data_IF_266872324494
#
_entry.id   IF_266872324494
#
_cell.length_a   1.000
_cell.length_b   1.000
_cell.length_c   1.000
_cell.angle_alpha   90.00
_cell.angle_beta   90.00
_cell.angle_gamma   90.00
#
_symmetry.space_group_name_H-M   'P 1'
#
loop_
_entity.id
_entity.type
_entity.pdbx_description
1 polymer ?
#
# COMPACT_ATOMS: atom_id res chain seq x y z
N UNK A 1 1.03 -31.78 -47.47
CA UNK A 1 2.00 -32.57 -47.06
C UNK A 1 3.23 -31.64 -46.59
N UNK A 2 3.29 -31.51 -45.52
CA UNK A 2 4.70 -30.51 -45.31
C UNK A 2 4.43 -30.39 -43.63
N UNK A 3 5.85 -30.70 -42.94
CA UNK A 3 5.92 -31.08 -41.70
C UNK A 3 6.62 -29.41 -41.25
N UNK A 4 6.17 -28.86 -40.22
CA UNK A 4 7.08 -28.41 -39.51
C UNK A 4 8.42 -29.10 -38.74
N UNK A 5 9.28 -28.14 -39.25
CA UNK A 5 10.58 -28.69 -38.23
C UNK A 5 10.65 -28.40 -36.79
N UNK A 6 10.42 -28.77 -35.64
CA UNK A 6 10.92 -28.31 -34.21
C UNK A 6 12.27 -28.43 -33.70
N UNK A 7 12.66 -27.04 -33.85
CA UNK A 7 14.07 -27.06 -32.80
C UNK A 7 13.94 -27.17 -31.56
N UNK A 8 14.68 -28.30 -31.10
CA UNK A 8 14.70 -28.91 -29.85
C UNK A 8 16.36 -28.46 -29.11
N UNK A 9 16.06 -28.50 -27.82
CA UNK A 9 17.76 -28.07 -27.57
C UNK A 9 18.12 -26.84 -26.97
N UNK A 10 18.31 -26.72 -25.86
CA UNK A 10 19.16 -27.20 -24.77
C UNK A 10 18.47 -26.47 -22.90
N UNK A 11 17.90 -26.98 -22.47
CA UNK A 11 18.64 -26.54 -20.99
C UNK A 11 19.84 -26.67 -20.37
N UNK A 12 20.26 -25.71 -19.82
CA UNK A 12 21.28 -25.95 -19.02
C UNK A 12 20.82 -25.11 -17.44
N UNK A 13 20.79 -26.06 -16.25
CA UNK A 13 20.45 -25.62 -15.33
C UNK A 13 21.88 -24.98 -14.29
N UNK A 14 21.52 -24.12 -13.42
CA UNK A 14 22.42 -23.46 -12.37
C UNK A 14 21.63 -23.06 -11.53
N UNK A 15 21.62 -23.70 -10.00
CA UNK A 15 21.83 -23.71 -8.81
C UNK A 15 22.13 -22.22 -7.86
N UNK A 16 21.48 -21.79 -7.21
CA UNK A 16 21.96 -20.81 -6.32
C UNK A 16 20.61 -20.63 -5.39
N UNK A 17 20.78 -21.49 -4.17
CA UNK A 17 19.87 -20.89 -2.89
C UNK A 17 21.43 -20.14 -1.80
N UNK A 18 20.05 -19.02 -2.00
CA UNK A 18 20.48 -18.67 -1.06
C UNK A 18 19.78 -17.90 -0.20
N UNK A 19 19.75 -18.82 0.98
CA UNK A 19 18.75 -18.63 2.29
C UNK A 19 19.65 -17.69 3.28
N UNK A 20 19.38 -16.16 3.30
CA UNK A 20 19.83 -15.49 4.52
C UNK A 20 18.96 -15.03 5.07
N UNK A 21 18.86 -16.04 6.28
CA UNK A 21 18.53 -15.59 7.76
C UNK A 21 19.17 -14.67 8.60
N UNK A 22 18.84 -13.53 8.75
CA UNK A 22 19.50 -12.65 9.21
C UNK A 22 18.45 -11.78 10.29
N UNK A 23 17.32 -12.79 11.05
CA UNK A 23 17.94 -12.09 12.87
C UNK A 23 18.09 -10.62 12.83
N UNK A 24 16.42 -10.41 13.68
CA UNK A 24 16.62 -9.44 14.47
C UNK A 24 18.18 -8.99 15.48
N UNK A 25 19.22 -8.23 15.32
CA UNK A 25 20.04 -7.64 16.08
C UNK A 25 19.79 -6.66 16.80
N UNK A 26 19.61 -5.70 17.67
CA UNK A 26 19.63 -4.48 18.32
C UNK A 26 20.92 -3.94 17.58
N UNK A 27 21.27 -3.16 17.24
CA UNK A 27 22.83 -2.40 17.63
C UNK A 27 22.79 -1.60 17.98
N UNK A 28 23.15 -1.26 19.09
CA UNK A 28 22.99 0.31 19.67
C UNK A 28 23.64 1.47 18.98
N UNK A 29 23.69 2.95 18.88
CA UNK A 29 24.16 3.55 18.13
C UNK A 29 25.29 3.87 19.15
N UNK A 30 26.65 3.90 18.23
CA UNK A 30 27.89 4.74 19.19
C UNK A 30 27.91 5.84 19.17
N UNK A 31 28.50 6.54 20.71
CA UNK A 31 28.51 7.79 20.76
C UNK A 31 29.03 8.70 20.21
N UNK A 32 28.82 9.89 20.04
CA UNK A 32 29.77 10.95 20.54
C UNK A 32 31.07 11.42 20.29
N UNK A 33 31.07 12.30 19.29
CA UNK A 33 32.56 13.23 19.45
C UNK A 33 31.77 14.19 19.29
N UNK A 34 32.51 15.05 20.49
CA UNK A 34 32.14 17.03 20.76
C UNK A 34 33.39 17.36 20.38
N UNK A 35 32.96 19.01 19.55
CA UNK A 35 34.35 19.56 19.92
C UNK A 35 33.80 20.44 21.22
N UNK A 36 35.25 20.35 22.09
CA UNK A 36 35.26 20.53 23.14
C UNK A 36 35.39 22.49 23.07
N UNK A 37 34.60 23.22 23.79
CA UNK A 37 35.03 24.63 24.50
C UNK A 37 34.41 24.70 25.75
N UNK A 38 35.24 24.87 27.17
CA UNK A 38 35.01 25.53 28.13
C UNK A 38 35.14 26.87 28.14
N UNK A 39 33.87 27.33 28.43
CA UNK A 39 33.43 28.86 28.81
C UNK A 39 32.94 29.00 29.91
N UNK A 40 32.96 28.89 31.37
CA UNK A 40 32.52 29.23 32.18
C UNK A 40 31.66 31.00 32.16
N UNK A 41 30.27 30.53 32.06
CA UNK A 41 29.61 31.86 32.81
C UNK A 41 28.54 31.38 33.38
N UNK A 42 28.66 32.57 34.33
CA UNK A 42 27.29 32.69 35.57
C UNK A 42 26.00 33.15 34.99
N UNK A 43 24.78 32.69 35.57
CA UNK A 43 23.61 33.11 35.70
C UNK A 43 22.83 34.05 34.78
N UNK A 44 21.66 33.44 34.30
CA UNK A 44 20.25 34.20 35.09
C UNK A 44 19.19 32.73 34.49
N UNK A 45 18.58 32.24 35.61
CA UNK A 45 17.67 31.39 35.39
C UNK A 45 15.99 32.62 35.47
N UNK A 46 15.90 33.51 34.32
CA UNK A 46 14.63 33.97 33.76
C UNK A 46 14.05 33.02 33.48
N UNK A 47 12.58 32.76 34.66
CA UNK A 47 11.48 31.45 34.48
C UNK A 47 10.37 32.54 33.51
N UNK A 48 11.07 32.12 32.15
CA UNK A 48 9.78 32.37 31.23
C UNK A 48 8.94 31.50 31.65
N UNK A 49 7.63 31.78 32.18
CA UNK A 49 6.40 31.20 31.30
C UNK A 49 6.47 30.84 29.92
N UNK A 50 6.28 29.50 29.80
CA UNK A 50 6.12 28.87 28.21
C UNK A 50 5.03 30.12 27.63
N UNK A 51 5.10 30.03 26.79
CA UNK A 51 3.39 30.98 26.28
C UNK A 51 2.78 30.22 25.85
N UNK A 52 1.30 30.23 26.41
CA UNK A 52 0.28 29.73 26.00
C UNK A 52 0.06 28.98 24.75
N UNK A 53 0.24 27.37 24.57
CA UNK A 53 0.11 26.52 23.60
C UNK A 53 -1.42 26.76 23.14
N UNK A 54 -1.80 27.77 22.15
CA UNK A 54 -3.11 27.47 21.65
C UNK A 54 -3.43 26.26 21.11
N UNK A 55 -3.39 25.39 21.37
CA UNK A 55 -4.07 23.71 20.93
C UNK A 55 -5.16 24.70 19.66
N UNK A 56 -4.61 23.96 18.75
CA UNK A 56 -5.46 23.96 17.03
C UNK A 56 -6.55 23.84 18.07
N UNK A 57 -7.66 24.28 17.65
CA UNK A 57 -9.57 23.21 17.63
C UNK A 57 -8.93 21.74 16.82
N UNK A 58 -10.04 20.91 17.55
CA UNK A 58 -9.64 19.60 16.39
C UNK A 58 -10.25 19.98 15.36
N UNK A 59 -9.24 19.20 14.28
CA UNK A 59 -10.01 19.18 12.76
C UNK A 59 -11.04 17.84 13.29
N UNK A 60 -12.20 18.21 13.41
CA UNK A 60 -13.09 17.07 12.65
C UNK A 60 -13.13 16.28 11.38
N UNK A 61 -12.02 15.22 11.45
CA UNK A 61 -12.19 14.27 10.69
C UNK A 61 -13.19 13.74 10.32
N UNK A 62 -13.93 13.27 9.29
CA UNK A 62 -14.69 12.04 9.67
C UNK A 62 -14.07 10.50 8.83
N UNK A 63 -14.11 9.55 9.83
CA UNK A 63 -13.60 8.43 9.66
C UNK A 63 -13.97 8.26 8.32
N UNK A 64 -12.68 7.96 7.75
CA UNK A 64 -12.87 7.77 6.29
C UNK A 64 -11.83 5.83 5.85
N UNK A 65 -12.30 5.10 4.97
CA UNK A 65 -11.53 3.97 4.72
C UNK A 65 -11.75 3.67 3.39
N UNK A 66 -10.43 3.52 3.02
CA UNK A 66 -10.10 3.12 1.41
C UNK A 66 -9.46 1.65 1.10
N UNK A 67 -9.42 1.05 0.35
CA UNK A 67 -9.12 -0.53 0.40
C UNK A 67 -8.35 -0.24 -0.98
N UNK A 68 -7.30 -1.43 -1.02
CA UNK A 68 -6.59 -1.53 -2.95
C UNK A 68 -6.38 -3.64 -2.50
N UNK A 69 -6.77 -4.02 -3.46
CA UNK A 69 -5.98 -5.48 -3.58
C UNK A 69 -5.41 -5.77 -4.74
N UNK A 70 -3.37 -5.38 -5.08
CA UNK A 70 -3.25 -5.56 -5.92
C UNK A 70 -2.85 -7.57 -6.08
N UNK A 71 -2.33 -8.07 -7.33
CA UNK A 71 -3.13 -6.99 -8.77
C UNK A 71 -4.35 -7.03 -8.95
N UNK A 72 -5.23 -7.37 -8.30
CA UNK A 72 -6.66 -7.35 -8.89
C UNK A 72 -7.43 -8.62 -7.81
N UNK A 73 -8.92 -8.73 -7.80
CA UNK A 73 -9.48 -9.18 -7.35
C UNK A 73 -9.32 -10.59 -7.64
N UNK A 74 -9.20 -11.09 -8.70
CA UNK A 74 -9.42 -12.52 -9.33
C UNK A 74 -7.86 -13.48 -8.72
N UNK A 75 -7.26 -13.94 -8.40
CA UNK A 75 -6.16 -14.94 -8.38
C UNK A 75 -5.96 -16.03 -9.13
N UNK A 76 -6.78 -16.23 -9.77
CA UNK A 76 -7.00 -17.81 -11.09
C UNK A 76 -5.74 -18.21 -12.02
N UNK A 77 -6.07 -18.78 -12.58
CA UNK A 77 -5.10 -19.16 -13.72
C UNK A 77 -6.46 -19.88 -14.92
N UNK A 78 -6.67 -19.11 -15.83
CA UNK A 78 -5.89 -18.25 -16.58
C UNK A 78 -6.10 -16.92 -16.00
N UNK A 79 -5.71 -16.14 -15.63
CA UNK A 79 -5.88 -14.75 -15.92
C UNK A 79 -7.44 -14.31 -16.43
N UNK A 80 -8.02 -12.99 -16.09
CA UNK A 80 -9.37 -12.43 -16.60
C UNK A 80 -8.80 -11.28 -16.44
N UNK A 81 -9.75 -10.27 -16.30
CA UNK A 81 -9.93 -8.74 -16.67
C UNK A 81 -9.56 -8.57 -15.12
N UNK A 82 -10.35 -8.23 -14.36
CA UNK A 82 -10.37 -8.54 -12.82
C UNK A 82 -8.87 -9.04 -11.94
N UNK A 83 -7.83 -9.64 -12.78
CA UNK A 83 -6.63 -10.39 -12.12
C UNK A 83 -5.78 -9.42 -11.89
N UNK A 84 -5.90 -8.03 -12.68
CA UNK A 84 -4.46 -6.67 -12.57
C UNK A 84 -5.02 -5.47 -12.94
N UNK A 85 -5.91 -5.51 -13.11
CA UNK A 85 -7.23 -3.93 -12.68
C UNK A 85 -6.23 -3.19 -11.59
N UNK A 86 -6.07 -3.63 -11.17
CA UNK A 86 -5.53 -2.43 -9.56
C UNK A 86 -4.35 -1.85 -9.39
N UNK A 87 -3.71 -3.18 -10.37
CA UNK A 87 -1.89 -2.51 -10.43
C UNK A 87 -1.63 -0.98 -10.13
N UNK A 88 -2.57 -0.02 -11.59
CA UNK A 88 -2.13 1.06 -12.12
C UNK A 88 -2.36 2.03 -10.48
N UNK A 89 -3.43 1.48 -9.97
CA UNK A 89 -3.86 1.87 -8.67
C UNK A 89 -2.66 2.06 -7.88
N UNK A 90 -2.43 0.82 -7.61
CA UNK A 90 -0.83 0.80 -6.40
C UNK A 90 0.26 1.36 -6.85
N UNK A 91 0.65 1.01 -8.31
CA UNK A 91 1.62 1.63 -8.61
C UNK A 91 1.65 3.05 -8.87
N UNK A 92 0.40 3.94 -8.44
CA UNK A 92 0.48 5.19 -8.50
C UNK A 92 0.74 6.27 -7.45
N UNK A 93 0.68 5.19 -5.94
CA UNK A 93 1.52 5.77 -5.03
C UNK A 93 3.07 5.77 -4.46
N UNK A 94 3.76 4.81 -5.85
CA UNK A 94 5.01 4.50 -5.31
C UNK A 94 5.90 5.45 -6.00
N UNK A 95 5.54 6.23 -6.47
CA UNK A 95 6.26 7.71 -7.10
C UNK A 95 6.49 8.91 -6.16
N UNK A 96 5.03 8.80 -5.51
CA UNK A 96 4.96 9.83 -4.16
C UNK A 96 5.76 9.52 -2.81
N UNK A 97 5.68 8.55 -2.99
CA UNK A 97 6.68 8.17 -1.39
C UNK A 97 5.89 8.46 -0.17
N UNK A 98 6.55 9.42 0.67
CA UNK A 98 5.86 9.80 1.66
C UNK A 98 5.28 11.34 1.58
N UNK A 99 4.96 11.49 0.05
CA UNK A 99 4.15 12.60 -0.28
C UNK A 99 3.05 12.54 -0.43
N UNK A 100 1.97 11.62 0.39
CA UNK A 100 0.98 10.96 -0.08
C UNK A 100 -0.14 12.08 0.70
N UNK A 101 -1.31 12.52 -0.19
CA UNK A 101 -2.18 14.08 0.56
C UNK A 101 -3.24 12.80 0.21
N UNK A 102 -4.51 13.74 0.93
CA UNK A 102 -5.38 13.03 0.87
C UNK A 102 -6.14 12.97 -0.95
N UNK A 103 -6.27 13.84 -1.52
CA UNK A 103 -6.35 13.94 -2.86
C UNK A 103 -5.80 12.61 -3.35
N UNK A 104 -4.78 12.17 -3.30
CA UNK A 104 -3.81 11.32 -4.08
C UNK A 104 -4.83 9.83 -3.54
N UNK A 105 -5.10 10.15 -2.25
CA UNK A 105 -6.03 8.35 -1.59
C UNK A 105 -7.25 8.53 -2.16
N UNK A 106 -7.69 9.80 -2.55
CA UNK A 106 -9.19 9.73 -3.09
C UNK A 106 -9.05 9.51 -4.40
N UNK A 107 -8.24 9.74 -5.28
CA UNK A 107 -7.79 9.37 -6.63
C UNK A 107 -7.73 7.69 -6.56
N UNK A 108 -6.52 7.30 -5.62
CA UNK A 108 -5.90 5.91 -6.46
C UNK A 108 -6.14 5.02 -5.45
N UNK A 109 -7.36 5.15 -4.40
CA UNK A 109 -7.55 3.95 -3.52
C UNK A 109 -9.31 3.69 -4.08
N UNK A 110 -9.82 2.72 -4.01
CA UNK A 110 -11.07 2.61 -3.95
C UNK A 110 -12.02 3.13 -2.46
N UNK A 111 -13.00 3.43 -2.63
CA UNK A 111 -13.83 3.61 -1.34
C UNK A 111 -14.38 2.89 -0.68
N UNK A 112 -14.14 2.50 0.42
CA UNK A 112 -14.81 1.33 1.00
C UNK A 112 -16.12 1.62 2.14
N UNK A 113 -16.59 1.69 1.70
CA UNK A 113 -18.48 2.47 2.16
C UNK A 113 -19.34 1.32 2.02
N UNK A 114 -18.85 0.54 1.40
CA UNK A 114 -19.75 -0.90 0.65
C UNK A 114 -20.55 -0.49 -1.06
N UNK A 115 -20.38 0.49 -0.90
CA UNK A 115 -21.26 0.76 -2.72
C UNK A 115 -20.44 0.41 -3.60
N UNK A 116 -21.27 -0.41 -4.51
CA UNK A 116 -19.97 -0.48 -6.30
C UNK A 116 -19.54 0.77 -6.59
N UNK A 117 -18.78 -0.14 -7.20
CA UNK A 117 -17.62 1.25 -7.94
C UNK A 117 -18.01 1.03 -9.50
N UNK A 118 -18.45 2.01 -10.06
CA UNK A 118 -18.55 1.77 -11.93
C UNK A 118 -19.75 0.92 -12.01
N UNK A 119 -19.66 0.25 -13.36
CA UNK A 119 -20.34 -0.53 -13.79
C UNK A 119 -20.47 -1.69 -13.34
N UNK A 120 -22.09 -2.22 -12.68
CA UNK A 120 -22.22 -3.09 -12.25
C UNK A 120 -23.27 -4.42 -13.19
N UNK A 121 -22.63 -5.54 -12.91
CA UNK A 121 -23.40 -6.92 -13.16
C UNK A 121 -24.26 -7.48 -12.05
N UNK A 122 -25.38 -7.75 -12.23
CA UNK A 122 -25.91 -8.92 -11.33
C UNK A 122 -25.89 -10.56 -11.80
N UNK A 123 -25.30 -11.36 -10.63
CA UNK A 123 -25.08 -12.97 -11.31
C UNK A 123 -26.59 -13.53 -10.57
N UNK A 124 -27.13 -14.31 -11.57
CA UNK A 124 -28.00 -15.36 -11.06
C UNK A 124 -27.56 -16.38 -10.58
N UNK A 125 -28.14 -16.26 -8.95
CA UNK A 125 -27.43 -17.23 -7.96
C UNK A 125 -28.28 -18.37 -7.76
N UNK A 126 -29.65 -18.77 -8.37
CA UNK A 126 -30.51 -19.64 -8.25
C UNK A 126 -31.16 -19.66 -7.18
N UNK A 127 -30.57 -19.00 -6.10
CA UNK A 127 -30.88 -19.05 -4.85
C UNK A 127 -32.23 -18.14 -4.20
N UNK A 128 -33.00 -18.34 -3.67
CA UNK A 128 -33.87 -17.37 -3.26
C UNK A 128 -33.62 -16.02 -2.43
N UNK A 129 -33.70 -15.33 -2.44
CA UNK A 129 -33.11 -14.39 -1.52
C UNK A 129 -31.80 -14.06 -1.38
N UNK A 130 -30.99 -13.94 -2.45
CA UNK A 130 -29.53 -14.15 -2.48
C UNK A 130 -29.52 -13.01 -3.64
N UNK A 131 -28.69 -12.00 -3.77
CA UNK A 131 -28.43 -10.68 -4.95
C UNK A 131 -26.80 -10.88 -4.70
N UNK A 132 -26.25 -11.21 -6.06
CA UNK A 132 -24.72 -10.70 -5.62
C UNK A 132 -25.04 -9.83 -7.43
N UNK A 133 -24.48 -8.74 -6.50
CA UNK A 133 -23.84 -7.75 -7.40
C UNK A 133 -22.22 -7.50 -7.58
N UNK A 134 -21.93 -7.86 -9.12
CA UNK A 134 -20.40 -7.32 -8.98
C UNK A 134 -19.57 -5.75 -9.41
N UNK A 135 -19.27 -5.40 -8.84
CA UNK A 135 -18.61 -3.62 -9.66
C UNK A 135 -17.93 -3.99 -10.02
N UNK A 136 -17.06 -3.09 -11.00
CA UNK A 136 -16.35 -2.87 -11.95
C UNK A 136 -15.35 -3.60 -12.10
N UNK A 137 -14.35 -3.95 -10.94
CA UNK A 137 -13.38 -4.25 -10.01
C UNK A 137 -13.67 -6.28 -9.95
N UNK A 138 -14.46 -6.55 -10.07
CA UNK A 138 -14.94 -7.64 -10.00
C UNK A 138 -15.43 -8.17 -8.63
N UNK A 139 -15.64 -7.02 -7.33
CA UNK A 139 -15.81 -7.17 -6.17
C UNK A 139 -17.11 -7.49 -5.83
N UNK A 140 -17.68 -8.74 -5.11
CA UNK A 140 -18.70 -8.82 -4.97
C UNK A 140 -19.61 -8.29 -3.72
N UNK A 141 -20.72 -7.87 -3.61
CA UNK A 141 -21.69 -7.30 -2.79
C UNK A 141 -22.62 -7.83 -3.10
N UNK A 142 -23.20 -7.78 -1.72
CA UNK A 142 -23.97 -9.33 -1.33
C UNK A 142 -24.88 -8.88 -0.24
#
# INVERSE_FOLDING_TARGET
MSVPLRRWGSALLALALVAAACSSDGESSPATEAPTTTASGEVSTETTTPPATSEAPPIDVDDRAFYILPPGNYGGLPTNDDSLDQLALYDGLTPLRGNVTDTDIEELYLAQDFEPIGETTVEDTGRPGTTITYDEFGVAHI
#
